data_IF_896669013504
#
_entry.id   IF_896669013504
#
_cell.length_a   1.000
_cell.length_b   1.000
_cell.length_c   1.000
_cell.angle_alpha   90.00
_cell.angle_beta   90.00
_cell.angle_gamma   90.00
#
_symmetry.space_group_name_H-M   'P 1'
#
loop_
_entity.id
_entity.type
_entity.pdbx_description
1 polymer ?
#
# COMPACT_ATOMS: atom_id res chain seq x y z
N UNK A 1 -5.44 -4.11 15.97
CA UNK A 1 -5.92 -4.89 14.69
C UNK A 1 -7.46 -4.46 14.56
N UNK A 2 -7.88 -3.24 14.83
CA UNK A 2 -8.76 -2.48 15.02
C UNK A 2 -8.75 -1.35 13.73
N UNK A 3 -8.29 -1.31 13.74
CA UNK A 3 -7.40 -0.03 12.75
C UNK A 3 -7.73 -0.20 10.99
N UNK A 4 -6.78 -1.65 10.72
CA UNK A 4 -6.95 -2.00 9.71
C UNK A 4 -8.51 -2.06 8.82
N UNK A 5 -9.43 -2.44 9.57
CA UNK A 5 -10.78 -2.23 9.16
C UNK A 5 -11.16 -1.33 8.57
N UNK A 6 -11.32 -0.03 9.01
CA UNK A 6 -11.58 1.06 8.60
C UNK A 6 -11.01 1.84 7.12
N UNK A 7 -9.50 1.71 7.36
CA UNK A 7 -9.23 1.76 5.74
C UNK A 7 -9.09 1.29 5.00
N UNK A 8 -8.95 -0.24 4.99
CA UNK A 8 -9.24 -1.39 4.05
C UNK A 8 -11.21 -1.08 3.61
N UNK A 9 -12.21 -0.60 4.88
CA UNK A 9 -13.47 -0.50 3.98
C UNK A 9 -13.53 1.27 3.50
N UNK A 10 -12.66 2.06 3.65
CA UNK A 10 -12.33 3.56 3.10
C UNK A 10 -11.92 3.13 1.81
N UNK A 11 -10.78 2.69 1.57
CA UNK A 11 -10.09 2.18 -0.23
C UNK A 11 -11.41 1.38 -0.92
N UNK A 12 -11.87 0.07 -0.05
CA UNK A 12 -12.84 -0.71 -0.51
C UNK A 12 -13.94 0.36 -1.11
N UNK A 13 -14.75 1.38 -0.63
CA UNK A 13 -15.54 2.54 -1.14
C UNK A 13 -15.14 3.13 -1.79
N UNK A 14 -14.16 3.58 -1.44
CA UNK A 14 -13.50 4.94 -2.50
C UNK A 14 -12.80 4.64 -3.30
N UNK A 15 -12.77 4.18 -4.40
CA UNK A 15 -11.71 3.63 -5.29
C UNK A 15 -11.19 4.61 -5.82
N UNK A 16 -11.27 6.07 -5.92
CA UNK A 16 -10.46 7.49 -6.36
C UNK A 16 -9.13 7.58 -5.39
N UNK A 17 -9.94 7.01 -3.84
CA UNK A 17 -9.35 7.81 -2.72
C UNK A 17 -7.73 7.85 -2.98
N UNK A 18 -6.76 6.99 -3.36
CA UNK A 18 -5.70 7.05 -2.98
C UNK A 18 -4.93 7.72 -4.20
N UNK A 19 -5.46 8.10 -5.33
CA UNK A 19 -5.24 9.00 -6.53
C UNK A 19 -5.36 10.35 -6.00
N UNK A 20 -6.56 10.85 -5.63
CA UNK A 20 -6.81 12.12 -5.11
C UNK A 20 -5.89 12.18 -3.61
N UNK A 21 -5.56 11.38 -2.50
CA UNK A 21 -4.14 11.50 -1.90
C UNK A 21 -3.13 11.58 -2.28
N UNK A 22 -2.42 10.87 -3.45
CA UNK A 22 -1.22 11.60 -4.72
C UNK A 22 -1.19 12.39 -5.07
N UNK A 23 -2.55 13.57 -4.93
CA UNK A 23 -2.75 14.29 -5.92
C UNK A 23 -2.94 14.37 -7.62
N UNK A 24 -3.05 12.92 -7.83
CA UNK A 24 -3.54 12.61 -9.15
C UNK A 24 -4.92 12.58 -9.53
N UNK A 25 -4.55 12.67 -10.77
CA UNK A 25 -6.11 12.75 -11.73
C UNK A 25 -6.98 11.47 -11.06
N UNK A 26 -8.18 11.48 -10.80
CA UNK A 26 -8.63 10.74 -10.32
C UNK A 26 -9.19 9.24 -11.46
N UNK A 27 -9.24 9.39 -12.64
CA UNK A 27 -8.86 8.95 -14.08
C UNK A 27 -8.06 7.78 -13.77
N UNK A 28 -6.97 8.00 -13.22
CA UNK A 28 -5.81 7.46 -13.11
C UNK A 28 -6.30 5.97 -12.40
N UNK A 29 -7.22 5.92 -11.43
CA UNK A 29 -7.93 5.09 -10.98
C UNK A 29 -9.08 3.85 -11.59
N UNK A 30 -9.05 4.32 -12.82
CA UNK A 30 -10.14 3.98 -13.95
C UNK A 30 -9.19 2.06 -13.77
N UNK A 31 -9.84 1.19 -14.31
CA UNK A 31 -8.92 0.06 -14.22
C UNK A 31 -7.67 -0.43 -13.12
N UNK A 32 -7.61 0.32 -11.75
CA UNK A 32 -7.58 -0.87 -10.88
C UNK A 32 -8.17 -1.54 -10.05
N UNK A 33 -8.07 -2.40 -9.37
CA UNK A 33 -8.88 -3.64 -8.43
C UNK A 33 -8.41 -3.04 -7.54
N UNK A 34 -8.72 -2.87 -6.34
CA UNK A 34 -8.12 -2.46 -4.32
C UNK A 34 -8.43 -4.13 -4.12
N UNK A 35 -7.57 -4.70 -3.58
CA UNK A 35 -7.79 -6.34 -2.83
C UNK A 35 -6.36 -6.04 -1.70
N UNK A 36 -6.94 -7.06 -0.59
CA UNK A 36 -6.39 -7.21 0.52
C UNK A 36 -5.36 -8.44 0.32
N UNK A 37 -4.39 -8.50 -0.23
CA UNK A 37 -3.72 -9.87 -0.68
C UNK A 37 -2.98 -10.25 1.04
N UNK A 38 -3.19 -11.16 1.50
CA UNK A 38 -2.76 -12.00 2.42
C UNK A 38 -1.71 -13.06 1.69
N UNK A 39 -0.14 -12.07 2.21
CA UNK A 39 0.54 -13.51 1.73
C UNK A 39 1.03 -14.41 3.03
N UNK A 40 0.03 -15.68 2.87
CA UNK A 40 0.24 -16.74 3.49
C UNK A 40 1.50 -17.32 4.14
N UNK A 41 2.54 -17.57 3.40
CA UNK A 41 4.06 -18.02 3.77
C UNK A 41 4.72 -17.36 5.01
N UNK A 42 4.53 -15.84 5.02
CA UNK A 42 4.71 -14.83 6.18
C UNK A 42 4.09 -14.18 7.25
N UNK A 43 2.31 -14.57 6.94
CA UNK A 43 1.31 -14.81 7.90
C UNK A 43 1.34 -12.31 7.82
N UNK A 44 2.32 -11.83 6.85
CA UNK A 44 1.80 -9.96 6.88
C UNK A 44 0.42 -10.19 5.62
N UNK A 45 -0.05 -8.93 5.91
CA UNK A 45 -1.31 -8.42 4.97
C UNK A 45 -1.39 -6.87 4.87
N UNK A 46 -1.10 -6.43 3.66
CA UNK A 46 -0.71 -5.12 3.15
C UNK A 46 -2.21 -4.63 3.62
N UNK A 47 -2.48 -3.75 4.09
CA UNK A 47 -3.55 -2.80 4.56
C UNK A 47 -4.04 -2.28 2.71
N UNK A 48 -3.70 -2.12 2.22
CA UNK A 48 -4.12 -2.20 0.49
C UNK A 48 -3.05 -2.60 -0.54
N UNK A 49 -3.62 -3.11 -1.48
CA UNK A 49 -2.70 -3.49 -2.87
C UNK A 49 -4.10 -3.48 -4.15
N UNK A 50 -3.31 -1.44 -4.67
CA UNK A 50 -4.08 -1.53 -5.81
C UNK A 50 -3.49 -2.35 -7.16
N UNK A 51 -4.36 -3.20 -7.82
CA UNK A 51 -4.11 -4.20 -9.02
C UNK A 51 -4.66 -3.51 -10.04
N UNK A 52 -3.64 -3.22 -11.03
CA UNK A 52 -4.06 -2.59 -12.44
C UNK A 52 -4.57 -3.73 -13.37
N UNK A 53 -5.51 -3.36 -14.12
CA UNK A 53 -6.03 -4.49 -14.96
C UNK A 53 -5.35 -4.45 -16.19
N UNK A 54 -4.57 -3.28 -16.31
CA UNK A 54 -2.98 -3.63 -17.51
C UNK A 54 -1.70 -3.43 -17.20
N UNK A 55 -0.92 -4.19 -17.79
CA UNK A 55 0.66 -4.42 -17.88
C UNK A 55 1.04 -2.86 -17.64
N UNK A 56 0.56 -1.84 -17.95
CA UNK A 56 1.29 -0.36 -18.26
C UNK A 56 1.69 0.38 -16.60
N UNK A 57 0.48 0.18 -16.17
CA UNK A 57 0.48 0.99 -14.88
C UNK A 57 1.03 -0.13 -13.64
N UNK A 58 1.38 0.76 -12.68
CA UNK A 58 2.18 0.07 -12.00
C UNK A 58 1.05 -0.27 -10.49
N UNK A 59 1.73 -1.24 -9.53
CA UNK A 59 0.85 -1.85 -9.13
C UNK A 59 1.58 -0.57 -7.46
N UNK A 60 0.24 -0.16 -6.81
CA UNK A 60 0.23 0.39 -6.04
C UNK A 60 0.15 -0.37 -4.27
N UNK A 61 1.27 -0.31 -3.77
CA UNK A 61 0.94 -1.18 -2.04
C UNK A 61 1.04 -0.27 -1.45
N UNK A 62 -0.21 -0.11 -0.38
CA UNK A 62 -0.34 0.90 0.33
C UNK A 62 -0.16 0.58 1.95
N UNK A 63 0.18 1.35 2.68
CA UNK A 63 0.40 1.09 4.46
C UNK A 63 -0.27 2.32 4.88
N UNK A 64 -0.87 2.10 6.12
CA UNK A 64 -1.31 3.18 7.06
C UNK A 64 -1.03 2.99 8.42
N UNK A 65 -0.33 4.35 8.79
CA UNK A 65 0.31 4.34 10.05
C UNK A 65 -0.17 5.60 11.15
N UNK A 66 -0.78 5.30 11.97
CA UNK A 66 -1.03 6.36 13.15
C UNK A 66 -0.42 5.64 14.39
N UNK A 67 0.71 5.33 14.35
CA UNK A 67 1.59 5.37 15.63
C UNK A 67 3.08 5.55 15.01
N UNK A 68 3.91 5.71 15.91
CA UNK A 68 5.62 6.02 15.50
C UNK A 68 6.18 4.65 15.40
N UNK A 69 6.78 3.93 14.07
CA UNK A 69 7.10 3.06 13.85
C UNK A 69 8.25 3.09 14.06
N UNK A 70 9.57 2.97 14.43
CA UNK A 70 11.07 2.79 14.08
C UNK A 70 11.22 2.58 12.12
N UNK A 71 11.14 0.79 12.73
CA UNK A 71 11.35 0.07 11.26
C UNK A 71 10.38 -0.14 10.15
N UNK A 72 9.76 1.00 10.25
CA UNK A 72 8.67 0.89 9.63
C UNK A 72 8.67 0.86 7.87
N UNK A 73 9.38 1.29 7.49
CA UNK A 73 10.35 1.25 6.15
C UNK A 73 10.99 0.21 5.78
N UNK A 74 11.69 -0.56 6.51
CA UNK A 74 12.41 -1.85 6.67
C UNK A 74 11.57 -2.83 6.20
N UNK A 75 10.33 -2.84 7.10
CA UNK A 75 9.34 -4.27 7.73
C UNK A 75 8.69 -3.63 5.91
N UNK A 76 7.78 -2.56 5.60
CA UNK A 76 7.25 -2.13 4.29
C UNK A 76 8.34 -2.67 3.27
N UNK A 77 9.20 -2.33 2.78
CA UNK A 77 9.80 -2.81 1.94
C UNK A 77 10.76 -4.56 1.66
N UNK A 78 10.17 -4.82 3.12
CA UNK A 78 10.72 -6.35 3.39
C UNK A 78 9.52 -6.84 2.64
N UNK A 79 7.99 -6.30 3.05
CA UNK A 79 7.27 -7.07 2.73
C UNK A 79 6.56 -7.24 1.07
N UNK A 80 7.19 -5.85 0.51
CA UNK A 80 6.94 -5.58 -0.77
C UNK A 80 7.83 -6.58 -1.47
N UNK A 81 9.11 -7.17 -1.08
CA UNK A 81 9.69 -7.92 -1.94
C UNK A 81 9.46 -8.74 -1.31
N UNK A 82 8.82 -9.88 -0.04
CA UNK A 82 8.48 -10.90 -0.74
C UNK A 82 7.25 -11.10 -1.73
N UNK A 83 6.31 -10.33 -1.68
CA UNK A 83 5.69 -10.39 -2.63
C UNK A 83 5.81 -10.20 -4.26
N UNK A 84 6.50 -9.32 -4.29
CA UNK A 84 7.44 -9.66 -5.50
C UNK A 84 8.00 -11.25 -6.13
N UNK A 85 8.53 -11.46 -4.94
CA UNK A 85 9.48 -12.77 -5.35
C UNK A 85 8.30 -14.21 -5.43
N UNK A 86 7.16 -13.47 -4.74
CA UNK A 86 5.83 -15.14 -4.40
C UNK A 86 5.43 -14.73 -5.68
N UNK A 87 4.58 -13.81 -6.15
CA UNK A 87 3.63 -13.38 -7.33
C UNK A 87 4.54 -12.67 -8.97
N UNK A 88 5.88 -12.47 -8.89
CA UNK A 88 6.70 -11.87 -9.89
C UNK A 88 5.85 -11.16 -11.37
N UNK A 89 5.10 -10.45 -10.47
CA UNK A 89 4.01 -9.88 -11.39
C UNK A 89 5.10 -9.05 -12.40
N UNK A 90 4.48 -8.87 -13.73
CA UNK A 90 5.46 -8.03 -14.74
C UNK A 90 5.47 -6.82 -14.72
N UNK A 91 3.93 -6.12 -13.71
CA UNK A 91 3.75 -4.79 -14.26
C UNK A 91 5.01 -3.94 -12.86
N UNK A 92 5.15 -2.92 -13.04
CA UNK A 92 6.05 -1.89 -12.01
C UNK A 92 5.31 -1.85 -11.17
N UNK A 93 5.98 -1.40 -9.83
CA UNK A 93 5.16 -1.40 -8.52
C UNK A 93 5.13 0.33 -7.87
N UNK A 94 4.83 0.86 -6.72
CA UNK A 94 4.60 1.56 -6.22
C UNK A 94 4.72 1.56 -5.02
N UNK A 95 5.64 2.32 -3.83
CA UNK A 95 5.11 2.33 -2.33
C UNK A 95 4.56 3.39 -1.89
N UNK A 96 3.33 3.21 -1.52
CA UNK A 96 2.25 4.38 -1.01
C UNK A 96 2.52 4.39 1.27
N UNK A 97 3.16 5.17 1.65
CA UNK A 97 2.77 5.05 3.09
C UNK A 97 2.10 6.53 3.60
N UNK A 98 0.89 6.01 4.01
CA UNK A 98 -0.08 6.96 4.54
C UNK A 98 0.24 7.65 6.01
N UNK A 99 0.42 8.25 6.92
CA UNK A 99 0.54 8.59 8.21
C UNK A 99 -0.37 9.13 8.67
N UNK A 100 -1.01 9.26 9.93
CA UNK A 100 -1.79 10.37 9.93
C UNK A 100 -1.59 11.70 10.18
N UNK A 101 -0.17 11.62 10.69
CA UNK A 101 0.30 13.03 10.95
C UNK A 101 2.03 12.46 10.16
N UNK A 102 3.01 14.21 9.85
CA UNK A 102 3.94 14.46 10.02
C UNK A 102 4.50 13.13 10.86
N UNK A 103 4.50 13.54 11.95
CA UNK A 103 5.55 13.30 13.21
C UNK A 103 5.22 12.09 13.55
N UNK A 104 4.74 11.06 12.54
CA UNK A 104 4.72 9.53 12.64
C UNK A 104 5.42 9.01 11.32
N UNK A 105 5.95 9.89 10.67
CA UNK A 105 7.15 9.34 9.69
C UNK A 105 8.04 9.69 10.52
N UNK A 106 9.19 7.90 10.36
CA UNK A 106 10.41 7.85 10.91
C UNK A 106 11.61 9.24 10.64
N UNK A 107 11.01 9.79 9.50
CA UNK A 107 12.07 11.34 9.00
C UNK A 107 13.40 10.83 8.71
N UNK A 108 14.00 9.91 9.20
CA UNK A 108 15.75 9.52 9.29
C UNK A 108 15.31 7.68 9.09
N UNK A 109 16.04 7.07 7.97
CA UNK A 109 15.73 5.44 8.50
C UNK A 109 17.02 5.75 9.43
N UNK A 110 16.80 4.61 10.32
CA UNK A 110 18.07 4.40 11.35
C UNK A 110 18.38 3.26 11.23
N UNK A 111 19.74 2.86 10.84
CA UNK A 111 20.39 1.70 11.13
C UNK A 111 20.54 0.73 11.86
#
# INVERSE_FOLDING_TARGET
MHTDTIFYQIFLTFHTLLFELLGEPTEKAEGYKFTSVEVKEKAFRFDGIFMPDSGEKPIYFVEVQFQPKQEFYWEFITEINIYLNQYKPQQDWQAVALFAKRSLDVEVLTN
#
